data_IF_611991850130
#
_entry.id   IF_611991850130
#
_cell.length_a   1.000
_cell.length_b   1.000
_cell.length_c   1.000
_cell.angle_alpha   90.00
_cell.angle_beta   90.00
_cell.angle_gamma   90.00
#
_symmetry.space_group_name_H-M   'P 1'
#
loop_
_entity.id
_entity.type
_entity.pdbx_description
1 polymer ?
#
# COMPACT_ATOMS: atom_id res chain seq x y z
N UNK A 1 -7.61 15.11 -8.52
CA UNK A 1 -9.21 14.26 -8.67
C UNK A 1 -8.88 12.86 -8.38
N UNK A 2 -8.10 12.41 -9.39
CA UNK A 2 -8.01 11.23 -9.20
C UNK A 2 -7.28 10.47 -7.67
N UNK A 3 -6.36 11.14 -6.95
CA UNK A 3 -5.88 10.62 -6.06
C UNK A 3 -6.70 10.64 -4.67
N UNK A 4 -7.40 11.80 -4.78
CA UNK A 4 -8.94 11.85 -3.69
C UNK A 4 -9.55 10.44 -3.45
N UNK A 5 -9.98 10.49 -5.16
CA UNK A 5 -10.77 9.40 -5.24
C UNK A 5 -10.77 7.83 -4.67
N UNK A 6 -9.50 7.55 -5.25
CA UNK A 6 -8.77 6.52 -4.57
C UNK A 6 -8.49 6.34 -2.91
N UNK A 7 -8.03 7.13 -2.49
CA UNK A 7 -7.92 7.16 -0.99
C UNK A 7 -8.99 7.45 -0.27
N UNK A 8 -10.38 7.72 -0.58
CA UNK A 8 -11.32 7.70 -0.15
C UNK A 8 -12.21 6.33 0.04
N UNK A 9 -12.15 5.74 -1.34
CA UNK A 9 -12.24 4.59 -1.36
C UNK A 9 -11.58 3.60 -0.76
N UNK A 10 -10.33 3.78 -0.85
CA UNK A 10 -9.68 2.99 0.62
C UNK A 10 -9.46 2.88 1.85
N UNK A 11 -10.21 4.32 2.61
CA UNK A 11 -10.50 4.91 3.65
C UNK A 11 -11.86 3.82 3.99
N UNK A 12 -12.82 4.05 2.57
CA UNK A 12 -13.92 3.47 3.35
C UNK A 12 -14.43 1.94 3.35
N UNK A 13 -13.36 1.38 2.79
CA UNK A 13 -13.33 -0.37 2.89
C UNK A 13 -12.05 -0.76 3.52
N UNK A 14 -11.21 -0.31 3.72
CA UNK A 14 -9.78 -0.77 4.19
C UNK A 14 -9.65 -0.06 5.15
N UNK A 15 -10.52 0.44 6.13
CA UNK A 15 -9.83 1.67 6.82
C UNK A 15 -8.35 0.62 8.24
N UNK A 16 -8.26 -0.40 8.00
CA UNK A 16 -7.05 -1.24 9.28
C UNK A 16 -6.00 -1.40 8.49
N UNK A 17 -5.52 -1.07 6.88
CA UNK A 17 -4.68 -1.59 6.10
C UNK A 17 -3.30 -1.45 6.52
N UNK A 18 -2.67 -2.77 6.59
CA UNK A 18 -1.30 -2.32 7.26
C UNK A 18 -0.20 -3.31 6.42
N UNK A 19 1.06 -2.73 6.29
CA UNK A 19 2.46 -3.19 5.47
C UNK A 19 2.52 -4.76 5.72
N UNK A 20 2.39 -5.71 5.05
CA UNK A 20 3.45 -6.99 5.71
C UNK A 20 4.35 -6.89 5.03
N UNK A 21 4.95 -6.01 4.14
CA UNK A 21 7.23 -6.27 3.93
C UNK A 21 7.06 -4.79 3.43
N UNK A 22 8.54 -4.48 3.50
CA UNK A 22 9.12 -3.20 2.69
C UNK A 22 8.35 -3.42 0.96
N UNK A 23 8.53 -2.03 0.63
CA UNK A 23 8.24 -1.94 -0.72
C UNK A 23 9.65 -1.89 -1.78
N UNK A 24 9.00 -3.05 -2.65
CA UNK A 24 10.21 -3.38 -3.84
C UNK A 24 10.16 -2.24 -5.02
N UNK A 25 11.57 -1.48 -5.13
CA UNK A 25 11.54 -0.24 -5.99
C UNK A 25 11.81 -0.97 -7.34
N UNK A 26 11.18 0.09 -7.79
CA UNK A 26 11.52 0.19 -9.26
C UNK A 26 12.74 0.86 -9.43
N UNK A 27 13.78 -0.14 -10.36
CA UNK A 27 15.28 -0.12 -11.33
C UNK A 27 15.06 1.04 -12.39
N UNK A 28 14.96 1.77 -11.59
CA UNK A 28 15.30 3.45 -12.99
C UNK A 28 15.93 4.33 -12.19
N UNK A 29 16.80 5.48 -12.98
CA UNK A 29 17.74 6.54 -12.99
C UNK A 29 16.49 7.66 -13.14
N UNK A 30 15.60 7.31 -13.24
CA UNK A 30 14.80 9.16 -12.90
C UNK A 30 13.61 8.49 -13.05
N UNK A 31 12.80 7.30 -12.91
CA UNK A 31 11.33 7.64 -12.60
C UNK A 31 11.62 6.54 -10.86
N UNK A 32 10.34 7.28 -9.70
CA UNK A 32 10.47 6.89 -8.24
C UNK A 32 9.44 5.90 -8.44
N UNK A 33 9.31 4.76 -8.65
CA UNK A 33 8.81 3.73 -8.48
C UNK A 33 8.40 2.90 -7.68
N UNK A 34 7.10 2.44 -7.20
CA UNK A 34 7.02 1.15 -6.47
C UNK A 34 6.45 -0.38 -7.09
N UNK A 35 7.32 -1.56 -7.23
CA UNK A 35 6.72 -2.79 -8.16
C UNK A 35 5.94 -3.46 -7.70
N UNK A 36 6.15 -3.49 -6.42
CA UNK A 36 5.16 -4.46 -5.01
C UNK A 36 5.47 -3.88 -3.83
N UNK A 37 3.91 -3.68 -2.92
CA UNK A 37 4.06 -3.70 -2.38
C UNK A 37 2.99 -4.58 -0.72
N UNK A 38 3.46 -5.35 -0.39
CA UNK A 38 2.74 -6.62 0.04
C UNK A 38 1.68 -5.71 0.99
N UNK A 39 0.78 -5.93 1.46
CA UNK A 39 -0.18 -5.05 2.41
C UNK A 39 -1.32 -6.40 2.86
N UNK A 40 -1.75 -5.95 4.38
CA UNK A 40 -2.99 -6.77 4.63
C UNK A 40 -3.97 -5.73 4.74
N UNK A 41 -4.80 -5.75 4.18
CA UNK A 41 -6.45 -5.19 3.86
C UNK A 41 -7.24 -5.20 5.23
N UNK A 42 -6.99 -6.18 5.75
CA UNK A 42 -8.00 -6.45 7.34
C UNK A 42 -7.00 -5.57 8.16
N UNK A 43 -5.80 -6.13 8.71
CA UNK A 43 -5.56 -5.39 9.45
C UNK A 43 -5.24 -6.58 10.53
N UNK A 44 -5.89 -7.77 10.50
CA UNK A 44 -5.76 -8.54 11.44
C UNK A 44 -4.40 -9.67 11.69
N UNK A 45 -3.48 -9.61 10.10
CA UNK A 45 -2.34 -10.36 9.99
C UNK A 45 -1.46 -10.30 11.39
N UNK A 46 -1.00 -11.72 11.70
CA UNK A 46 -0.42 -11.53 13.35
C UNK A 46 1.08 -10.91 13.30
N UNK A 47 1.75 -11.14 11.95
CA UNK A 47 3.00 -10.63 11.82
C UNK A 47 3.20 -9.70 11.74
N UNK A 48 4.35 -9.46 12.96
CA UNK A 48 5.04 -7.83 13.23
C UNK A 48 5.49 -7.49 12.69
N UNK A 49 5.66 -5.56 12.58
CA UNK A 49 5.45 -5.37 10.70
C UNK A 49 7.04 -4.49 11.04
#
# INVERSE_FOLDING_TARGET
>A
MTINLIFNAVADHMPDLKPISAPERLRSGWLNGIKHWQVDYTGRCPVAH
#
